data_IF_129495882686
#
_entry.id   IF_129495882686
#
_cell.length_a   1.000
_cell.length_b   1.000
_cell.length_c   1.000
_cell.angle_alpha   90.00
_cell.angle_beta   90.00
_cell.angle_gamma   90.00
#
_symmetry.space_group_name_H-M   'P 1'
#
loop_
_entity.id
_entity.type
_entity.pdbx_description
1 polymer ?
#
# COMPACT_ATOMS: atom_id res chain seq x y z
N UNK A 1 -7.82 19.28 12.26
CA UNK A 1 -8.07 17.84 11.39
C UNK A 1 -7.85 16.57 11.82
N UNK A 2 -8.94 15.96 11.82
CA UNK A 2 -8.50 14.51 12.61
C UNK A 2 -7.85 13.95 11.52
N UNK A 3 -6.34 12.94 12.18
CA UNK A 3 -5.77 12.28 11.18
C UNK A 3 -6.76 10.62 10.93
N UNK A 4 -7.19 10.53 9.68
CA UNK A 4 -8.07 9.42 9.48
C UNK A 4 -7.41 8.25 9.49
N UNK A 5 -5.85 8.15 9.44
CA UNK A 5 -5.87 6.69 9.38
C UNK A 5 -5.92 5.58 10.86
N UNK A 6 -6.43 4.92 9.87
CA UNK A 6 -6.28 3.32 10.86
C UNK A 6 -5.49 3.44 11.53
N UNK A 7 -5.48 2.56 12.90
CA UNK A 7 -4.26 2.50 13.73
C UNK A 7 -3.72 0.74 12.85
N UNK A 8 -4.42 0.61 12.29
CA UNK A 8 -3.89 -0.76 11.60
C UNK A 8 -4.44 -1.33 10.39
N UNK A 9 -3.77 -2.60 9.66
CA UNK A 9 -4.12 -2.98 8.57
C UNK A 9 -3.76 -4.22 8.51
N UNK A 10 -4.85 -5.27 8.36
CA UNK A 10 -5.11 -7.03 7.46
C UNK A 10 -5.23 -6.65 6.22
N UNK A 11 -4.11 -7.17 5.34
CA UNK A 11 -4.54 -7.33 4.22
C UNK A 11 -4.69 -8.90 3.90
N UNK A 12 -5.37 -9.41 3.01
CA UNK A 12 -5.60 -10.62 2.31
C UNK A 12 -5.42 -10.63 0.58
N UNK A 13 -4.24 -11.27 0.72
CA UNK A 13 -3.31 -11.20 -1.11
C UNK A 13 -4.27 -13.01 -1.15
N UNK A 14 -5.33 -12.42 -2.61
CA UNK A 14 -6.52 -13.91 -2.61
C UNK A 14 -6.57 -13.76 -4.22
N UNK A 15 -5.90 -15.21 -4.88
CA UNK A 15 -6.16 -16.23 -5.82
C UNK A 15 -7.65 -15.51 -6.55
N UNK A 16 -8.69 -15.58 -4.85
CA UNK A 16 -10.29 -15.62 -6.03
C UNK A 16 -10.31 -14.44 -6.64
N UNK A 17 -11.14 -14.51 -7.61
CA UNK A 17 -12.09 -13.54 -8.19
C UNK A 17 -12.58 -12.37 -7.17
N UNK A 18 -12.24 -10.79 -7.36
CA UNK A 18 -12.69 -10.09 -6.47
C UNK A 18 -14.85 -10.01 -5.95
N UNK A 19 -15.35 -10.84 -7.37
CA UNK A 19 -17.01 -11.11 -6.57
C UNK A 19 -16.88 -12.05 -5.76
N UNK A 20 -16.69 -13.23 -6.29
CA UNK A 20 -16.48 -14.47 -5.30
C UNK A 20 -16.08 -13.47 -3.59
N UNK A 21 -14.84 -13.40 -3.99
CA UNK A 21 -14.16 -13.07 -2.73
C UNK A 21 -15.25 -11.79 -1.83
N UNK A 22 -15.26 -11.37 -2.81
CA UNK A 22 -16.56 -10.15 -1.41
C UNK A 22 -17.95 -10.69 -1.33
N UNK A 23 -18.43 -11.53 -1.90
CA UNK A 23 -19.74 -12.23 -1.46
C UNK A 23 -19.22 -13.89 -0.56
N UNK A 24 -18.82 -14.13 -0.48
CA UNK A 24 -18.11 -15.52 0.35
C UNK A 24 -16.97 -15.32 1.91
N UNK A 25 -15.68 -14.33 1.25
CA UNK A 25 -14.46 -14.05 2.29
C UNK A 25 -14.61 -13.24 3.20
N UNK A 26 -14.62 -11.91 2.48
CA UNK A 26 -14.83 -10.47 3.03
C UNK A 26 -16.08 -10.41 3.85
N UNK A 27 -16.92 -10.64 3.98
CA UNK A 27 -17.96 -10.89 5.27
C UNK A 27 -17.40 -11.69 6.35
N UNK A 28 -16.93 -12.99 5.79
CA UNK A 28 -16.07 -13.88 7.01
C UNK A 28 -15.24 -13.24 7.62
N UNK A 29 -14.59 -12.48 7.16
CA UNK A 29 -13.47 -11.54 7.81
C UNK A 29 -13.91 -10.26 8.87
N UNK A 30 -14.56 -9.31 8.11
CA UNK A 30 -15.33 -8.40 8.49
C UNK A 30 -16.20 -8.68 9.83
N UNK A 31 -16.58 -9.83 9.67
CA UNK A 31 -17.09 -10.49 10.92
C UNK A 31 -16.11 -10.42 12.36
N UNK A 32 -14.99 -10.68 12.16
CA UNK A 32 -14.26 -10.69 13.20
C UNK A 32 -13.98 -9.61 14.59
N UNK A 33 -12.99 -9.86 15.40
CA UNK A 33 -13.18 -8.85 16.81
C UNK A 33 -12.21 -7.79 15.83
N UNK A 34 -12.10 -6.51 16.54
CA UNK A 34 -11.19 -5.76 16.10
C UNK A 34 -11.45 -5.10 14.38
N UNK A 35 -12.28 -5.15 13.59
CA UNK A 35 -12.56 -4.73 12.14
C UNK A 35 -13.57 -4.25 12.13
N UNK A 36 -13.02 -2.64 11.45
CA UNK A 36 -13.84 -1.50 11.48
C UNK A 36 -14.26 -1.12 10.04
N UNK A 37 -13.46 -1.78 8.99
CA UNK A 37 -14.03 -1.67 7.75
C UNK A 37 -13.24 -2.52 6.78
N UNK A 38 -14.39 -3.47 6.40
CA UNK A 38 -13.49 -3.63 5.53
C UNK A 38 -13.71 -3.76 3.60
N UNK A 39 -12.79 -3.23 2.59
CA UNK A 39 -13.13 -3.66 1.33
C UNK A 39 -12.28 -4.11 0.50
N UNK A 40 -12.75 -4.70 -0.86
CA UNK A 40 -11.87 -5.65 -1.54
C UNK A 40 -11.84 -4.80 -2.73
N UNK A 41 -10.37 -5.08 -3.48
CA UNK A 41 -9.97 -4.74 -4.51
C UNK A 41 -9.20 -5.69 -5.83
N UNK A 42 -10.17 -5.05 -6.61
CA UNK A 42 -8.68 -6.26 -8.19
C UNK A 42 -7.65 -5.28 -8.52
N UNK A 43 -6.71 -6.24 -8.73
CA UNK A 43 -5.37 -6.13 -9.19
C UNK A 43 -5.81 -5.57 -10.80
N UNK A 44 -5.03 -4.67 -10.78
CA UNK A 44 -5.44 -3.84 -12.27
C UNK A 44 -3.82 -3.93 -13.65
N UNK A 45 -3.27 -4.62 -12.53
CA UNK A 45 -1.72 -4.69 -13.92
C UNK A 45 -1.36 -6.22 -13.60
N UNK A 46 -1.97 -7.43 -13.22
CA UNK A 46 -1.89 -8.50 -12.63
C UNK A 46 -0.26 -9.20 -13.28
N UNK A 47 -0.32 -9.01 -14.96
CA UNK A 47 1.18 -9.25 -15.63
C UNK A 47 2.56 -8.04 -15.43
N UNK A 48 2.90 -7.36 -14.32
CA UNK A 48 3.54 -6.32 -13.93
C UNK A 48 4.60 -6.74 -14.45
N UNK A 49 5.54 -6.28 -15.10
CA UNK A 49 6.84 -6.80 -15.23
C UNK A 49 8.22 -5.43 -15.27
N UNK A 50 7.77 -4.23 -14.92
CA UNK A 50 8.29 -3.02 -14.83
C UNK A 50 8.86 -2.96 -13.73
N UNK A 51 8.70 -3.68 -12.71
CA UNK A 51 8.67 -3.49 -11.23
C UNK A 51 9.25 -5.00 -10.67
N UNK A 52 10.25 -4.80 -10.04
CA UNK A 52 10.68 -6.32 -9.17
C UNK A 52 9.51 -6.67 -8.24
N UNK A 53 9.34 -7.96 -8.32
CA UNK A 53 8.44 -8.51 -7.13
C UNK A 53 9.42 -10.44 -6.39
N UNK A 54 8.45 -10.29 -5.44
CA UNK A 54 9.27 -11.62 -4.67
C UNK A 54 8.04 -12.27 -4.42
N UNK A 55 6.58 -11.46 -4.25
CA UNK A 55 5.59 -12.11 -3.69
C UNK A 55 5.15 -12.79 -5.06
N UNK A 56 4.28 -13.65 -4.96
CA UNK A 56 3.35 -14.03 -6.16
C UNK A 56 2.22 -13.10 -6.52
N UNK A 57 1.74 -13.33 -7.79
CA UNK A 57 1.02 -12.22 -7.80
C UNK A 57 -0.64 -12.85 -7.89
N UNK A 58 -1.42 -11.51 -7.32
CA UNK A 58 -2.68 -12.51 -6.66
C UNK A 58 -3.69 -11.29 -7.25
N UNK A 59 -5.46 -11.73 -7.31
CA UNK A 59 -6.34 -11.83 -8.08
C UNK A 59 -7.05 -10.20 -7.42
N UNK A 60 -7.43 -10.46 -6.12
CA UNK A 60 -7.96 -9.66 -5.27
C UNK A 60 -7.09 -9.02 -3.90
N UNK A 61 -7.18 -7.97 -3.87
CA UNK A 61 -6.62 -7.67 -2.41
C UNK A 61 -7.75 -7.39 -1.29
N UNK A 62 -7.78 -7.80 -0.07
CA UNK A 62 -8.75 -7.66 0.65
C UNK A 62 -7.75 -6.62 1.61
N UNK A 63 -8.41 -5.43 2.35
CA UNK A 63 -8.18 -4.14 2.99
C UNK A 63 -9.35 -4.30 4.17
N UNK A 64 -8.67 -4.42 5.46
CA UNK A 64 -9.60 -4.67 6.23
C UNK A 64 -8.81 -3.71 7.70
N UNK A 65 -9.30 -2.28 7.62
CA UNK A 65 -9.00 -1.61 8.88
C UNK A 65 -9.29 -2.21 10.17
N UNK A 66 -8.12 -1.55 10.93
CA UNK A 66 -8.14 -2.14 12.11
C UNK A 66 -8.34 -1.24 13.44
N UNK A 67 -8.97 -1.75 14.54
CA UNK A 67 -9.31 -0.87 15.79
C UNK A 67 -8.25 -2.02 16.90
N UNK A 68 -8.21 -1.33 18.26
CA UNK A 68 -7.63 -2.51 18.98
C UNK A 68 -8.16 -3.85 19.68
N UNK A 69 -7.42 -4.91 19.66
CA UNK A 69 -8.28 -6.22 19.56
C UNK A 69 -7.94 -7.73 18.71
N UNK A 70 -7.86 -6.44 17.79
CA UNK A 70 -7.51 -7.31 17.02
C UNK A 70 -6.95 -8.60 16.65
N UNK A 71 -7.36 -9.64 16.07
CA UNK A 71 -6.26 -11.39 16.27
C UNK A 71 -6.99 -11.23 14.09
N UNK A 72 -5.73 -12.17 13.81
CA UNK A 72 -5.76 -12.33 12.81
C UNK A 72 -6.49 -13.80 12.44
N UNK A 73 -7.22 -13.74 11.44
CA UNK A 73 -7.85 -15.06 10.98
C UNK A 73 -7.29 -15.96 10.55
N UNK A 74 -7.34 -17.03 10.51
CA UNK A 74 -6.59 -18.41 9.83
C UNK A 74 -7.20 -18.08 7.93
N UNK A 75 -5.92 -17.71 7.54
CA UNK A 75 -6.16 -17.52 6.02
C UNK A 75 -6.58 -18.92 5.33
N UNK A 76 -7.08 -19.08 4.47
CA UNK A 76 -7.69 -20.34 3.75
C UNK A 76 -6.43 -20.86 2.41
N UNK A 77 -6.29 -21.47 2.37
CA UNK A 77 -5.59 -22.44 1.27
C UNK A 77 -5.98 -20.80 -0.32
N UNK A 78 -4.79 -20.63 -0.73
CA UNK A 78 -5.03 -19.36 -2.08
C UNK A 78 -4.65 -18.20 -1.13
N UNK A 79 -4.63 -17.84 0.05
CA UNK A 79 -4.69 -16.63 0.73
C UNK A 79 -3.65 -16.51 1.81
N UNK A 80 -2.72 -15.07 1.51
CA UNK A 80 -1.92 -14.94 2.24
C UNK A 80 -2.30 -13.60 3.06
N UNK A 81 -2.40 -13.93 4.19
CA UNK A 81 -2.29 -12.65 5.43
C UNK A 81 -1.46 -11.79 6.22
N UNK A 82 -1.59 -10.43 5.64
CA UNK A 82 -0.58 -9.95 6.53
C UNK A 82 -0.82 -8.71 7.29
N UNK A 83 -0.38 -8.62 8.60
CA UNK A 83 -0.94 -7.51 9.48
C UNK A 83 0.43 -6.73 9.43
N UNK A 84 -0.08 -5.03 9.61
CA UNK A 84 0.77 -3.77 9.53
C UNK A 84 -0.03 -2.71 10.61
N UNK A 85 0.56 -2.58 10.99
CA UNK A 85 0.26 -1.22 12.13
C UNK A 85 0.90 -0.21 11.94
N UNK A 86 0.22 1.20 11.84
CA UNK A 86 0.21 2.28 11.47
C UNK A 86 1.82 2.49 12.45
N UNK A 87 2.41 3.29 11.73
CA UNK A 87 4.00 4.18 12.51
C UNK A 87 3.45 5.37 13.20
N UNK A 88 4.60 5.94 13.81
CA UNK A 88 4.20 7.13 14.31
C UNK A 88 4.92 8.14 13.34
N UNK A 89 5.00 8.17 12.37
CA UNK A 89 5.17 8.82 11.41
C UNK A 89 4.28 9.48 10.40
N UNK A 90 4.21 10.67 10.20
CA UNK A 90 3.19 11.28 9.57
C UNK A 90 2.92 10.43 7.98
N UNK A 91 1.74 10.11 7.81
CA UNK A 91 1.49 10.05 6.28
C UNK A 91 1.74 11.19 5.46
N UNK A 92 1.56 10.92 3.78
CA UNK A 92 1.68 12.63 3.48
C UNK A 92 0.65 12.39 2.48
N UNK A 93 0.01 13.58 2.25
CA UNK A 93 -0.99 14.51 1.77
C UNK A 93 -2.32 14.10 2.98
N UNK A 94 -3.55 14.56 2.17
CA UNK A 94 -4.85 14.75 2.82
C UNK A 94 -5.78 13.89 2.30
N UNK A 95 -6.69 13.00 2.87
CA UNK A 95 -8.18 12.26 2.75
C UNK A 95 -8.86 13.35 2.90
N UNK A 96 -9.49 13.49 1.78
CA UNK A 96 -10.41 14.33 1.48
C UNK A 96 -12.40 14.34 1.47
N UNK A 97 -12.71 14.77 0.40
CA UNK A 97 -14.82 13.83 0.77
C UNK A 97 -14.90 13.33 -0.65
N UNK A 98 -13.31 13.39 -1.50
CA UNK A 98 -14.05 12.29 -2.80
C UNK A 98 -13.16 11.38 -2.19
N UNK A 99 -14.09 9.82 -2.65
CA UNK A 99 -13.77 8.67 -1.74
C UNK A 99 -12.47 8.06 -2.82
N UNK A 100 -11.74 7.43 -2.01
CA UNK A 100 -10.44 6.57 -2.29
C UNK A 100 -11.12 5.46 -2.97
N UNK A 101 -11.08 5.15 -4.45
CA UNK A 101 -11.56 4.15 -5.82
C UNK A 101 -10.55 4.03 -6.36
N UNK A 102 -9.34 4.22 -6.27
CA UNK A 102 -7.79 3.25 -6.64
C UNK A 102 -7.09 3.03 -5.01
N UNK A 103 -5.96 2.46 -5.37
CA UNK A 103 -5.13 2.26 -4.39
C UNK A 103 -3.82 1.51 -5.41
N UNK A 104 -2.49 2.43 -5.00
CA UNK A 104 -0.88 1.51 -5.19
C UNK A 104 -1.05 0.83 -3.93
N UNK A 105 -0.27 -0.27 -4.14
CA UNK A 105 -0.37 -1.27 -2.78
C UNK A 105 1.79 -1.45 -3.27
N UNK A 106 2.22 -0.75 -2.13
CA UNK A 106 3.87 -0.61 -1.91
C UNK A 106 4.27 -1.36 -1.14
N UNK A 107 5.05 -2.52 -0.91
CA UNK A 107 5.51 -3.39 -0.07
C UNK A 107 7.04 -3.89 -0.09
N UNK A 108 7.92 -3.27 0.48
CA UNK A 108 9.27 -3.10 0.88
C UNK A 108 9.78 -3.84 1.84
N UNK A 109 11.30 -4.54 1.82
CA UNK A 109 12.01 -4.86 3.04
C UNK A 109 12.88 -4.34 2.97
N UNK A 110 13.63 -3.96 4.04
CA UNK A 110 15.64 -3.95 4.06
C UNK A 110 16.38 -5.08 3.67
N UNK A 111 17.51 -4.78 2.72
CA UNK A 111 18.19 -5.95 2.54
C UNK A 111 18.96 -6.97 3.53
N UNK A 112 19.00 -6.15 4.79
CA UNK A 112 19.79 -6.65 6.34
C UNK A 112 18.45 -5.93 6.99
N UNK A 113 18.69 -6.94 8.21
CA UNK A 113 17.85 -6.34 10.03
C UNK A 113 18.12 -4.98 9.82
N UNK A 114 19.67 -4.70 10.17
CA UNK A 114 20.35 -3.07 10.30
C UNK A 114 20.20 -2.04 9.95
N UNK A 115 19.75 -2.70 8.20
CA UNK A 115 19.64 -1.19 7.19
C UNK A 115 17.89 -1.00 7.59
N UNK A 116 17.23 -1.60 8.58
CA UNK A 116 15.99 -1.64 8.31
C UNK A 116 15.40 0.18 8.71
N UNK A 117 15.90 0.63 9.81
CA UNK A 117 16.10 2.14 9.99
C UNK A 117 16.42 3.10 8.73
N UNK A 118 17.36 3.14 8.44
CA UNK A 118 17.66 3.69 7.73
C UNK A 118 16.44 3.46 5.89
N UNK A 119 16.09 2.25 5.21
CA UNK A 119 15.49 2.44 4.56
C UNK A 119 13.97 2.74 4.67
N UNK A 120 13.78 2.82 6.14
CA UNK A 120 11.83 3.36 6.25
C UNK A 120 12.30 4.89 6.72
N UNK A 121 13.83 5.57 7.24
CA UNK A 121 13.89 6.93 7.17
C UNK A 121 14.09 7.54 5.27
N UNK A 122 14.30 6.89 4.73
CA UNK A 122 14.81 7.57 3.53
C UNK A 122 13.10 7.17 2.99
N UNK A 123 11.93 5.98 3.04
CA UNK A 123 10.99 5.58 2.47
C UNK A 123 10.05 7.15 2.84
N UNK A 124 9.94 7.22 3.99
CA UNK A 124 8.66 8.03 4.96
C UNK A 124 8.98 9.33 4.67
N UNK A 125 10.41 10.14 4.69
CA UNK A 125 11.06 11.27 4.61
C UNK A 125 11.53 11.90 3.62
N UNK A 126 11.92 11.22 2.40
CA UNK A 126 12.42 11.18 1.19
C UNK A 126 11.80 10.66 0.22
N UNK A 127 11.09 9.43 -0.44
CA UNK A 127 10.58 9.04 -1.26
C UNK A 127 9.29 9.45 -1.64
N UNK A 128 8.15 8.97 -0.74
CA UNK A 128 6.68 9.54 -0.23
C UNK A 128 6.66 10.79 -0.11
N UNK A 129 7.50 11.64 0.29
CA UNK A 129 7.59 13.28 0.49
C UNK A 129 7.65 13.52 -0.83
N UNK A 130 8.29 13.01 -1.78
CA UNK A 130 8.83 14.00 -3.03
C UNK A 130 7.55 13.52 -3.78
N UNK A 131 7.06 12.58 -3.22
CA UNK A 131 5.45 11.86 -4.14
C UNK A 131 4.64 13.03 -4.24
N UNK A 132 4.14 13.50 -2.79
CA UNK A 132 3.29 13.77 -2.38
C UNK A 132 3.11 15.60 -2.60
N UNK A 133 4.87 15.99 -2.69
CA UNK A 133 4.92 16.98 -3.31
C UNK A 133 4.67 17.14 -4.92
N UNK A 134 4.69 16.71 -5.34
CA UNK A 134 4.64 16.16 -6.56
C UNK A 134 3.41 16.17 -7.17
N UNK A 135 2.51 16.42 -6.54
CA UNK A 135 0.74 16.62 -6.60
C UNK A 135 0.33 15.80 -7.38
N UNK A 136 0.81 14.52 -7.81
CA UNK A 136 0.13 13.81 -8.76
C UNK A 136 -1.23 13.64 -8.57
N UNK A 137 -2.07 14.35 -9.69
CA UNK A 137 -3.30 14.19 -9.64
C UNK A 137 -4.08 12.73 -9.27
N UNK A 138 -5.34 12.80 -8.49
CA UNK A 138 -5.79 11.72 -7.79
C UNK A 138 -5.22 10.91 -6.80
N UNK A 139 -3.73 11.57 -6.42
CA UNK A 139 -3.10 10.78 -5.20
C UNK A 139 -3.68 11.89 -4.27
N UNK A 140 -4.62 11.05 -2.96
CA UNK A 140 -4.49 11.79 -1.78
C UNK A 140 -3.90 11.69 -0.34
N UNK A 141 -3.73 10.30 -0.30
CA UNK A 141 -2.82 10.20 1.24
C UNK A 141 -2.05 9.05 0.86
N UNK A 142 -0.73 8.95 1.08
CA UNK A 142 0.21 7.79 1.48
C UNK A 142 0.50 7.75 2.83
N UNK A 143 0.33 6.64 3.29
CA UNK A 143 0.20 5.93 4.87
C UNK A 143 1.37 4.84 5.08
N UNK A 144 2.79 5.40 5.92
CA UNK A 144 3.55 4.29 6.48
C UNK A 144 3.15 3.56 7.08
N UNK A 145 3.09 1.73 7.05
CA UNK A 145 2.64 0.52 7.79
C UNK A 145 4.16 0.18 7.78
N UNK A 146 3.96 -0.52 9.26
CA UNK A 146 5.23 -1.39 9.30
C UNK A 146 4.51 -2.87 9.93
N UNK A 147 5.18 -4.15 9.35
CA UNK A 147 3.81 -5.31 9.40
C UNK A 147 4.42 -5.70 10.71
N UNK A 148 3.63 -6.03 11.76
CA UNK A 148 3.46 -7.07 13.26
C UNK A 148 4.57 -8.30 13.34
N UNK A 149 4.70 -8.25 13.98
CA UNK A 149 6.24 -9.38 14.24
C UNK A 149 7.32 -9.30 13.43
N UNK A 150 7.35 -8.40 12.50
CA UNK A 150 8.22 -7.94 11.79
C UNK A 150 8.95 -9.30 11.00
N UNK A 151 8.35 -10.03 10.05
CA UNK A 151 8.56 -10.55 9.28
C UNK A 151 8.71 -9.71 7.65
N UNK A 152 8.77 -10.53 6.71
CA UNK A 152 8.85 -10.47 4.71
C UNK A 152 7.20 -10.33 4.62
N UNK A 153 7.13 -9.14 3.71
CA UNK A 153 7.34 -8.11 3.84
C UNK A 153 7.28 -6.88 4.88
N UNK A 154 8.16 -6.04 5.27
CA UNK A 154 8.55 -5.55 6.71
C UNK A 154 7.90 -4.02 6.25
N UNK A 155 7.58 -3.37 5.52
CA UNK A 155 7.21 -2.01 5.26
C UNK A 155 5.75 -2.14 3.94
N UNK A 156 5.03 -1.12 4.40
CA UNK A 156 4.04 -0.74 3.25
C UNK A 156 3.81 0.58 3.47
N UNK A 157 4.22 0.96 1.92
CA UNK A 157 3.36 2.23 2.00
C UNK A 157 2.08 2.14 1.13
N UNK A 158 1.10 2.37 2.08
CA UNK A 158 -0.66 2.49 0.91
C UNK A 158 -0.55 4.04 0.40
N UNK A 159 -0.69 3.63 -0.72
CA UNK A 159 -1.59 5.29 -1.23
C UNK A 159 -2.79 4.64 -2.43
N UNK A 160 -3.59 6.05 -0.97
CA UNK A 160 -5.06 6.57 -1.64
C UNK A 160 -5.41 7.03 -2.76
N UNK A 161 -6.29 6.56 -3.82
CA UNK A 161 -6.55 7.38 -5.06
C UNK A 161 -7.76 7.95 -4.93
N UNK A 162 -8.07 8.91 -5.50
CA UNK A 162 -9.92 9.37 -6.07
C UNK A 162 -9.51 9.18 -7.36
N UNK A 163 -9.48 7.68 -7.96
CA UNK A 163 -9.33 7.60 -9.57
C UNK A 163 -10.27 5.97 -9.68
N UNK A 164 -10.35 6.17 -10.67
CA UNK A 164 -11.07 5.04 -11.28
C UNK A 164 -10.19 4.67 -12.37
N UNK A 165 -9.12 5.05 -12.65
CA UNK A 165 -8.04 4.17 -13.00
C UNK A 165 -6.42 4.92 -12.95
N UNK A 166 -6.14 4.02 -11.09
CA UNK A 166 -5.06 4.01 -10.89
C UNK A 166 -4.27 3.97 -11.43
N UNK A 167 -3.53 2.81 -12.14
CA UNK A 167 -2.52 2.56 -13.06
C UNK A 167 -1.71 4.04 -14.03
N UNK A 168 -2.94 4.29 -14.85
CA UNK A 168 -2.63 5.57 -15.28
C UNK A 168 -1.81 6.47 -14.43
N UNK A 169 -2.34 6.70 -13.16
CA UNK A 169 -2.26 7.56 -12.12
C UNK A 169 -1.15 7.44 -11.80
N UNK A 170 -0.41 5.98 -11.20
CA UNK A 170 0.48 5.40 -10.73
C UNK A 170 2.10 6.01 -12.11
N UNK A 171 1.39 5.44 -13.41
CA UNK A 171 2.67 6.34 -14.04
C UNK A 171 2.84 7.15 -14.62
N UNK A 172 1.78 8.45 -14.00
CA UNK A 172 1.92 9.58 -14.37
C UNK A 172 3.15 10.48 -13.06
N UNK A 173 3.48 9.58 -12.12
CA UNK A 173 4.24 9.85 -10.89
C UNK A 173 5.55 9.85 -11.07
N UNK A 174 6.03 9.07 -11.68
CA UNK A 174 7.36 9.57 -12.13
C UNK A 174 7.78 10.51 -13.26
N UNK A 175 7.09 11.04 -13.81
CA UNK A 175 7.73 12.33 -14.82
C UNK A 175 7.26 13.81 -13.68
N UNK A 176 6.23 13.43 -12.85
CA UNK A 176 5.87 14.64 -12.60
C UNK A 176 7.06 14.60 -10.77
N UNK A 177 7.31 14.11 -10.35
CA UNK A 177 8.44 13.91 -9.24
C UNK A 177 9.78 14.44 -10.36
N UNK A 178 9.89 13.73 -11.91
CA UNK A 178 11.25 14.17 -12.02
C UNK A 178 11.15 15.53 -12.76
N UNK A 179 10.07 15.87 -12.97
CA UNK A 179 10.07 17.46 -13.37
C UNK A 179 10.22 18.64 -12.53
N UNK A 180 10.37 17.74 -11.05
CA UNK A 180 10.45 18.95 -9.86
C UNK A 180 11.84 18.37 -9.78
N UNK A 181 12.77 17.32 -9.75
CA UNK A 181 14.30 16.84 -9.18
C UNK A 181 14.76 17.37 -10.12
N UNK A 182 14.57 17.29 -11.08
CA UNK A 182 15.34 16.83 -12.24
C UNK A 182 15.40 15.32 -13.13
N UNK A 183 16.53 15.05 -13.99
CA UNK A 183 16.15 14.38 -14.62
C UNK A 183 17.38 12.78 -14.29
N UNK A 184 17.37 11.71 -14.06
CA UNK A 184 17.76 11.00 -14.04
C UNK A 184 19.47 11.04 -13.74
N UNK A 185 20.18 10.85 -12.91
CA UNK A 185 21.59 11.64 -13.00
C UNK A 185 21.58 12.67 -11.93
N UNK A 186 20.87 13.05 -12.08
CA UNK A 186 20.82 14.31 -10.88
C UNK A 186 20.81 14.19 -9.40
N UNK A 187 21.65 14.19 -7.87
CA UNK A 187 21.41 13.89 -7.31
C UNK A 187 20.10 13.99 -6.14
N UNK A 188 19.26 14.60 -6.58
CA UNK A 188 18.08 14.88 -5.78
C UNK A 188 17.44 13.85 -6.46
N UNK A 189 17.37 13.36 -7.63
CA UNK A 189 16.75 12.53 -8.24
C UNK A 189 17.04 10.99 -8.02
N UNK A 190 18.22 10.96 -7.94
CA UNK A 190 19.07 9.57 -7.80
C UNK A 190 18.52 9.07 -6.19
N UNK A 191 18.18 10.49 -5.48
CA UNK A 191 18.18 10.07 -4.10
C UNK A 191 16.99 9.83 -3.37
N UNK A 192 15.89 10.50 -4.61
CA UNK A 192 14.65 9.90 -4.25
C UNK A 192 14.43 8.28 -4.96
N UNK A 193 15.14 8.17 -5.85
CA UNK A 193 14.67 7.53 -6.71
C UNK A 193 14.76 5.80 -6.14
N UNK A 194 16.14 5.93 -5.94
CA UNK A 194 16.78 4.66 -4.78
C UNK A 194 17.49 5.03 -3.36
N UNK A 195 17.61 3.39 -2.63
CA UNK A 195 17.76 3.63 -1.77
C UNK A 195 18.85 1.94 -1.66
N UNK A 196 20.52 1.76 -1.06
CA UNK A 196 21.07 0.77 -1.62
C UNK A 196 20.70 -0.13 -0.25
N UNK A 197 19.91 -0.29 0.57
CA UNK A 197 18.85 -1.14 1.12
C UNK A 197 17.81 -1.76 0.98
N UNK A 198 17.26 -0.69 -0.10
CA UNK A 198 15.69 -1.11 -0.62
C UNK A 198 15.77 -2.84 -1.36
N UNK A 199 14.70 -2.87 -0.61
CA UNK A 199 14.46 -4.31 -1.76
C UNK A 199 12.83 -4.34 -1.74
N UNK A 200 12.36 -4.08 -3.15
CA UNK A 200 10.82 -4.22 -3.60
C UNK A 200 10.53 -5.82 -3.63
N UNK A 201 9.62 -5.86 -2.35
CA UNK A 201 8.73 -7.51 -2.80
C UNK A 201 7.78 -7.37 -3.00
N UNK A 202 6.58 -6.21 -3.49
CA UNK A 202 4.90 -6.30 -4.29
C UNK A 202 4.89 -4.70 -4.76
N UNK A 203 4.87 -4.08 -5.78
CA UNK A 203 3.78 -3.14 -6.10
C UNK A 203 3.09 -3.20 -7.50
N UNK A 204 1.90 -2.66 -7.42
CA UNK A 204 0.75 -2.96 -8.16
C UNK A 204 -0.65 -2.18 -7.65
N UNK A 205 -1.20 -2.14 -8.89
CA UNK A 205 -2.58 -1.00 -8.70
C UNK A 205 -3.60 -1.96 -8.49
N UNK A 206 -4.48 -1.18 -7.93
CA UNK A 206 -5.84 -1.98 -7.80
C UNK A 206 -7.20 -0.84 -7.35
N UNK A 207 -8.09 -1.50 -8.00
CA UNK A 207 -9.42 -0.61 -8.09
C UNK A 207 -10.41 -1.04 -7.43
N UNK A 208 -11.33 -0.26 -6.35
CA UNK A 208 -12.24 -0.61 -5.37
C UNK A 208 -13.66 -1.36 -6.51
N UNK A 209 -13.97 -2.73 -5.86
CA UNK A 209 -15.25 -3.69 -6.20
C UNK A 209 -15.72 -3.89 -5.16
N UNK A 210 -15.59 -3.30 -3.87
CA UNK A 210 -16.84 -3.57 -2.78
C UNK A 210 -16.83 -2.90 -1.66
N UNK A 211 -17.15 -2.94 -0.67
CA UNK A 211 -17.07 -2.70 0.85
C UNK A 211 -17.66 -2.80 1.63
N UNK A 212 -17.28 -2.94 3.02
CA UNK A 212 -18.37 -3.02 3.84
C UNK A 212 -18.14 -2.38 5.69
N UNK A 213 -19.03 -1.98 5.76
CA UNK A 213 -19.14 -0.89 7.07
C UNK A 213 -19.39 -1.52 8.53
#
# INVERSE_FOLDING_TARGET
>A
MEDRRTPGLYLELADAAPGPYGTDRAPTVAAGTGITRASWWSNQHPDRDDVPRRLAEFTTLGVYELSDGFTPPTAPEGVAGLHFAATPRPGQGVLGEDATNGLLLVLISPRTTEEGQALRDWGDFVHIRHIAEAAVPGYRMITPYEQVGGDEPRYLHFYEMATDDPETTYKTMTPLVQARLGPPGTPAYDDWAWHPALRIDYVNTFRLEGELA
#
